data_IF_502878267523
#
_entry.id   IF_502878267523
#
_cell.length_a   1.000
_cell.length_b   1.000
_cell.length_c   1.000
_cell.angle_alpha   90.00
_cell.angle_beta   90.00
_cell.angle_gamma   90.00
#
_symmetry.space_group_name_H-M   'P 1'
#
loop_
_entity.id
_entity.type
_entity.pdbx_description
1 polymer ?
#
# COMPACT_ATOMS: atom_id res chain seq x y z
N UNK A 1 -33.38 -29.10 -26.26
CA UNK A 1 -32.11 -29.24 -26.05
C UNK A 1 -31.92 -27.48 -25.74
N UNK A 2 -31.48 -26.52 -25.77
CA UNK A 2 -31.06 -25.56 -25.71
C UNK A 2 -31.25 -24.82 -24.84
N UNK A 3 -32.46 -24.97 -23.64
CA UNK A 3 -32.32 -24.82 -22.21
C UNK A 3 -31.79 -25.80 -21.16
N UNK A 4 -31.72 -26.70 -21.32
CA UNK A 4 -30.65 -28.21 -20.49
C UNK A 4 -29.39 -27.63 -20.50
N UNK A 5 -28.59 -27.27 -21.87
CA UNK A 5 -27.20 -26.42 -21.97
C UNK A 5 -27.01 -25.40 -21.40
N UNK A 6 -28.21 -24.11 -20.95
CA UNK A 6 -28.39 -23.14 -20.54
C UNK A 6 -28.29 -23.22 -18.85
N UNK A 7 -28.92 -24.27 -18.53
CA UNK A 7 -29.14 -24.50 -16.94
C UNK A 7 -27.63 -25.23 -16.67
N UNK A 8 -27.37 -26.27 -17.41
CA UNK A 8 -26.23 -27.05 -17.25
C UNK A 8 -24.50 -26.15 -17.05
N UNK A 9 -24.38 -24.75 -17.77
CA UNK A 9 -23.20 -24.08 -17.94
C UNK A 9 -23.32 -22.85 -16.53
N UNK A 10 -25.00 -22.08 -16.56
CA UNK A 10 -25.15 -21.86 -15.33
C UNK A 10 -24.77 -22.46 -13.49
N UNK A 11 -25.22 -23.85 -13.57
CA UNK A 11 -24.76 -24.77 -12.54
C UNK A 11 -23.31 -24.90 -12.62
N UNK A 12 -22.38 -25.10 -13.84
CA UNK A 12 -21.42 -25.07 -13.24
C UNK A 12 -20.20 -23.60 -13.23
N UNK A 13 -20.96 -22.94 -13.81
CA UNK A 13 -20.24 -21.48 -13.11
C UNK A 13 -20.75 -21.26 -11.57
N UNK A 14 -21.72 -21.47 -11.07
CA UNK A 14 -22.07 -21.43 -9.70
C UNK A 14 -20.97 -22.22 -8.81
N UNK A 15 -20.95 -23.74 -8.89
CA UNK A 15 -19.63 -24.79 -8.91
C UNK A 15 -17.96 -24.18 -8.98
N UNK A 16 -17.77 -23.55 -9.64
CA UNK A 16 -16.66 -22.92 -9.99
C UNK A 16 -16.02 -21.74 -8.84
N UNK A 17 -17.12 -20.97 -8.53
CA UNK A 17 -17.16 -20.05 -7.47
C UNK A 17 -17.18 -20.41 -5.94
N UNK A 18 -17.51 -21.53 -6.00
CA UNK A 18 -17.49 -22.39 -4.49
C UNK A 18 -16.37 -22.95 -4.07
N UNK A 19 -15.38 -22.64 -5.31
CA UNK A 19 -14.00 -23.47 -4.63
C UNK A 19 -13.29 -22.19 -4.04
N UNK A 20 -12.46 -22.63 -2.33
CA UNK A 20 -12.37 -21.51 -1.89
C UNK A 20 -10.98 -21.02 -2.73
N UNK A 21 -10.56 -20.21 -3.32
CA UNK A 21 -9.31 -19.47 -3.56
C UNK A 21 -8.46 -19.08 -2.20
N UNK A 22 -6.95 -19.52 -2.58
CA UNK A 22 -6.49 -19.15 -1.96
C UNK A 22 -5.98 -17.73 -1.86
N UNK A 23 -6.36 -17.05 -0.65
CA UNK A 23 -6.24 -15.69 -0.33
C UNK A 23 -5.04 -15.40 -0.55
N UNK A 24 -4.48 -14.58 -1.12
CA UNK A 24 -3.13 -13.62 -1.25
C UNK A 24 -2.09 -13.38 -0.02
N UNK A 25 -1.76 -14.10 0.67
CA UNK A 25 -1.25 -13.94 2.08
C UNK A 25 -0.33 -12.74 1.62
N UNK A 26 -0.29 -11.81 2.02
CA UNK A 26 0.54 -10.71 2.10
C UNK A 26 1.65 -10.73 3.22
N UNK A 27 2.76 -12.08 2.75
CA UNK A 27 3.56 -12.09 3.59
C UNK A 27 5.12 -11.78 3.03
N UNK A 28 5.69 -11.37 4.56
CA UNK A 28 7.51 -10.76 4.71
C UNK A 28 8.02 -11.78 5.09
N UNK A 29 9.31 -11.64 4.83
CA UNK A 29 10.99 -12.62 5.16
C UNK A 29 11.67 -12.59 5.57
N UNK A 30 11.98 -12.68 7.11
CA UNK A 30 13.27 -12.53 7.73
C UNK A 30 14.52 -13.46 7.18
N UNK A 31 15.93 -13.46 6.89
CA UNK A 31 16.78 -14.00 6.73
C UNK A 31 17.74 -13.59 7.57
N UNK A 32 19.14 -14.30 7.15
CA UNK A 32 19.95 -13.75 7.98
C UNK A 32 21.34 -14.73 7.84
N UNK A 33 22.13 -14.47 9.10
CA UNK A 33 23.28 -15.80 9.24
C UNK A 33 23.55 -15.86 10.80
N UNK A 34 24.08 -16.73 11.41
CA UNK A 34 24.57 -17.34 12.28
C UNK A 34 25.82 -17.01 12.60
N UNK A 35 26.65 -15.93 13.17
CA UNK A 35 28.33 -16.45 13.73
C UNK A 35 28.97 -16.29 14.77
N UNK A 36 30.15 -16.93 15.03
CA UNK A 36 30.51 -16.63 16.31
C UNK A 36 31.65 -15.14 16.34
N UNK A 37 31.97 -14.97 17.65
CA UNK A 37 32.94 -13.90 17.48
C UNK A 37 34.46 -14.06 16.68
N UNK A 38 34.64 -15.46 16.33
CA UNK A 38 35.53 -15.50 15.29
C UNK A 38 35.47 -15.23 13.84
N UNK A 39 34.25 -14.88 13.67
CA UNK A 39 33.66 -14.66 12.42
C UNK A 39 33.17 -16.09 11.71
N UNK A 40 32.85 -17.64 12.45
CA UNK A 40 33.10 -18.67 12.23
C UNK A 40 31.20 -18.71 11.90
N UNK A 41 30.76 -19.52 11.07
CA UNK A 41 29.52 -19.72 11.23
C UNK A 41 28.74 -20.64 12.23
N UNK A 42 27.36 -20.62 12.49
CA UNK A 42 27.54 -21.68 13.73
C UNK A 42 25.79 -22.23 13.11
N UNK A 43 26.30 -23.78 13.05
CA UNK A 43 24.93 -24.50 12.26
C UNK A 43 24.09 -25.08 13.32
N UNK A 44 22.97 -25.55 13.24
CA UNK A 44 21.97 -25.83 14.10
C UNK A 44 21.32 -25.01 14.78
N UNK A 45 22.00 -23.59 15.35
CA UNK A 45 21.15 -22.86 16.06
C UNK A 45 19.79 -22.39 16.32
N UNK A 46 19.01 -22.60 17.24
CA UNK A 46 17.78 -22.19 17.15
C UNK A 46 16.98 -20.90 16.99
N UNK A 47 16.78 -20.02 16.38
CA UNK A 47 16.01 -18.93 15.63
C UNK A 47 14.32 -19.00 15.90
N UNK A 48 14.09 -17.91 17.06
CA UNK A 48 12.90 -17.58 17.13
C UNK A 48 12.29 -16.43 17.02
N UNK A 49 11.93 -16.44 15.93
CA UNK A 49 10.88 -15.03 15.46
C UNK A 49 9.29 -14.82 15.85
N UNK A 50 9.35 -13.65 16.77
CA UNK A 50 8.10 -13.41 17.74
C UNK A 50 7.62 -11.97 17.44
N UNK A 51 6.15 -11.92 16.80
CA UNK A 51 5.52 -10.85 16.22
C UNK A 51 5.16 -10.22 17.82
N UNK A 52 5.53 -9.48 17.81
CA UNK A 52 5.07 -8.45 19.42
C UNK A 52 3.68 -7.57 19.64
N UNK A 53 3.22 -7.50 18.33
CA UNK A 53 1.74 -7.07 18.56
C UNK A 53 0.83 -8.49 19.05
N UNK A 54 1.07 -9.66 17.93
CA UNK A 54 0.17 -10.85 18.48
C UNK A 54 0.69 -12.13 19.00
N UNK A 55 1.74 -11.88 19.75
CA UNK A 55 3.00 -12.87 19.82
C UNK A 55 2.94 -14.15 19.31
N UNK A 56 2.44 -14.06 18.08
CA UNK A 56 2.86 -15.26 17.38
C UNK A 56 4.33 -15.45 16.68
N UNK A 57 4.57 -16.60 17.09
CA UNK A 57 6.12 -17.43 17.10
C UNK A 57 6.42 -18.13 16.09
N UNK A 58 7.43 -17.92 15.15
CA UNK A 58 7.84 -19.05 14.48
C UNK A 58 9.25 -19.49 14.57
N UNK A 59 9.68 -20.42 14.62
CA UNK A 59 11.10 -21.19 15.06
C UNK A 59 11.83 -21.70 13.49
N UNK A 60 12.84 -21.40 13.16
CA UNK A 60 13.86 -22.03 12.37
C UNK A 60 15.17 -22.64 12.77
N UNK A 61 15.85 -23.11 12.28
CA UNK A 61 17.55 -23.59 12.16
C UNK A 61 18.14 -23.32 11.36
N UNK A 62 19.60 -22.92 11.69
CA UNK A 62 20.28 -22.57 10.84
C UNK A 62 20.69 -23.67 10.12
N UNK A 63 21.57 -23.39 8.70
CA UNK A 63 22.18 -24.57 7.97
C UNK A 63 23.77 -24.64 8.16
N UNK A 64 24.23 -25.51 7.64
CA UNK A 64 25.63 -25.87 7.54
C UNK A 64 26.65 -23.93 7.29
N UNK A 65 25.80 -23.24 6.58
CA UNK A 65 26.34 -22.11 6.45
C UNK A 65 26.10 -21.04 7.30
N UNK A 66 25.27 -21.34 7.93
CA UNK A 66 24.82 -20.77 9.76
C UNK A 66 23.84 -19.62 8.87
N UNK A 67 23.27 -19.67 7.84
CA UNK A 67 22.14 -19.16 7.33
C UNK A 67 20.75 -19.45 8.14
N UNK A 68 19.99 -18.64 8.11
CA UNK A 68 18.52 -18.99 8.59
C UNK A 68 17.37 -18.38 7.75
N UNK A 69 16.38 -18.71 7.10
CA UNK A 69 15.11 -18.14 6.64
C UNK A 69 14.27 -18.48 7.45
N UNK A 70 12.88 -17.00 7.64
CA UNK A 70 11.55 -17.25 8.19
C UNK A 70 10.69 -16.62 7.70
N UNK A 71 9.96 -17.74 6.49
CA UNK A 71 8.96 -17.02 5.65
C UNK A 71 7.35 -16.93 6.65
N UNK A 72 6.35 -16.23 5.80
CA UNK A 72 5.17 -15.89 6.24
C UNK A 72 4.83 -15.66 7.47
N UNK A 73 5.80 -14.58 7.83
CA UNK A 73 5.51 -13.47 8.51
C UNK A 73 4.53 -12.35 7.92
N UNK A 74 3.80 -11.80 8.80
CA UNK A 74 2.77 -10.54 8.67
C UNK A 74 3.42 -9.33 8.63
N UNK A 75 3.02 -8.42 8.37
CA UNK A 75 3.80 -6.65 8.21
C UNK A 75 3.42 -6.16 9.89
N UNK A 76 4.41 -5.88 10.58
CA UNK A 76 4.60 -5.50 11.87
C UNK A 76 5.89 -5.63 12.81
N UNK A 77 6.38 -5.47 13.92
CA UNK A 77 7.37 -5.38 14.81
C UNK A 77 7.59 -6.88 15.06
N UNK A 78 9.02 -6.94 14.89
CA UNK A 78 9.71 -8.37 15.81
C UNK A 78 10.15 -8.16 16.44
N UNK A 79 10.19 -9.35 17.27
CA UNK A 79 11.92 -9.96 17.70
C UNK A 79 12.08 -11.18 17.46
N UNK A 80 13.60 -11.21 17.02
CA UNK A 80 14.40 -12.30 17.07
C UNK A 80 15.25 -12.44 18.08
N UNK A 81 15.25 -13.80 18.62
CA UNK A 81 15.89 -14.78 19.57
C UNK A 81 16.39 -16.11 18.86
N UNK A 82 18.11 -15.82 19.21
CA UNK A 82 18.60 -17.00 18.67
C UNK A 82 19.45 -17.63 19.89
N UNK A 83 19.28 -18.74 20.15
CA UNK A 83 19.83 -19.73 20.92
C UNK A 83 20.88 -20.86 19.99
N UNK A 84 22.01 -21.40 20.61
CA UNK A 84 22.96 -22.28 20.54
C UNK A 84 23.61 -22.54 21.74
N UNK A 85 23.52 -24.22 22.07
CA UNK A 85 24.51 -24.44 23.39
C UNK A 85 26.05 -23.93 23.10
N UNK A 86 26.65 -23.47 24.05
CA UNK A 86 27.56 -23.21 24.98
C UNK A 86 27.73 -21.48 24.22
N UNK A 87 26.86 -20.86 24.08
CA UNK A 87 26.52 -19.34 23.47
C UNK A 87 25.66 -18.92 24.60
N UNK A 88 25.33 -17.38 24.23
CA UNK A 88 24.99 -16.26 25.08
C UNK A 88 23.70 -16.03 24.25
N UNK A 89 22.00 -16.49 24.98
CA UNK A 89 21.01 -16.15 23.79
C UNK A 89 21.38 -14.25 23.15
N UNK A 90 21.34 -14.22 21.96
CA UNK A 90 21.13 -12.90 21.52
C UNK A 90 19.46 -12.78 21.29
N UNK A 91 18.99 -11.79 21.73
CA UNK A 91 17.79 -11.20 21.26
C UNK A 91 18.14 -9.72 20.71
N UNK A 92 17.24 -9.77 19.16
CA UNK A 92 17.18 -8.56 18.80
C UNK A 92 15.83 -8.12 18.77
N UNK A 93 15.59 -7.19 19.51
CA UNK A 93 14.28 -6.28 19.46
C UNK A 93 14.01 -5.46 18.20
N UNK A 94 12.54 -4.84 18.22
CA UNK A 94 12.31 -3.74 17.14
C UNK A 94 12.25 -3.62 15.85
N UNK A 95 12.20 -5.28 15.45
CA UNK A 95 12.51 -5.30 13.93
C UNK A 95 11.32 -4.73 13.19
N UNK A 96 10.78 -4.04 12.63
CA UNK A 96 9.90 -3.46 11.55
C UNK A 96 10.17 -4.14 10.28
N UNK A 97 8.99 -5.10 9.68
CA UNK A 97 8.86 -5.57 8.66
C UNK A 97 7.36 -4.85 7.95
N UNK A 98 7.76 -4.35 6.47
CA UNK A 98 6.50 -3.87 5.30
C UNK A 98 6.43 -5.19 4.77
N UNK A 99 5.23 -4.76 4.21
CA UNK A 99 4.53 -5.48 3.25
C UNK A 99 5.77 -6.20 2.19
N UNK A 100 5.79 -7.12 1.91
CA UNK A 100 6.14 -8.20 1.03
C UNK A 100 7.79 -7.68 1.11
N UNK A 101 8.43 -7.34 2.22
CA UNK A 101 9.62 -7.40 2.29
C UNK A 101 10.66 -8.06 2.77
N UNK A 102 11.53 -8.20 2.54
CA UNK A 102 13.14 -8.94 3.50
C UNK A 102 13.75 -8.40 3.63
N UNK A 103 13.27 -8.36 5.09
CA UNK A 103 14.55 -8.04 6.32
C UNK A 103 15.88 -9.14 6.43
N UNK A 104 17.40 -8.46 6.45
CA UNK A 104 18.12 -9.51 6.62
C UNK A 104 19.11 -9.24 8.02
N UNK A 105 19.20 -9.81 8.90
CA UNK A 105 18.74 -10.13 10.65
C UNK A 105 20.22 -10.47 10.96
N UNK A 106 21.59 -10.25 10.68
CA UNK A 106 22.84 -11.52 11.57
C UNK A 106 23.05 -11.40 12.65
N UNK A 107 23.40 -12.20 13.22
CA UNK A 107 23.40 -12.10 14.37
C UNK A 107 24.93 -12.80 15.09
N UNK A 108 25.77 -11.94 15.78
CA UNK A 108 26.95 -12.58 16.26
C UNK A 108 26.47 -12.85 17.78
N UNK A 109 26.73 -14.42 17.73
CA UNK A 109 26.80 -14.86 19.55
C UNK A 109 27.87 -14.99 19.96
N UNK A 110 28.08 -14.38 21.64
CA UNK A 110 29.35 -14.65 22.15
C UNK A 110 29.22 -16.32 23.17
N UNK A 111 30.16 -16.44 23.28
CA UNK A 111 30.98 -17.68 23.84
C UNK A 111 30.29 -17.21 25.77
N UNK A 112 29.56 -18.63 25.75
CA UNK A 112 29.02 -17.64 26.89
C UNK A 112 27.58 -18.89 27.55
N UNK A 113 27.46 -19.14 29.03
CA UNK A 113 26.05 -19.78 28.95
C UNK A 113 25.05 -19.63 28.44
N UNK A 114 23.75 -20.08 28.44
CA UNK A 114 22.92 -19.25 27.29
C UNK A 114 21.49 -19.16 28.60
N UNK A 115 22.27 -18.85 29.99
CA UNK A 115 21.42 -18.22 30.61
C UNK A 115 21.35 -16.63 30.89
N UNK A 116 22.70 -16.46 30.14
CA UNK A 116 23.13 -14.70 29.69
C UNK A 116 22.68 -14.44 28.51
N UNK A 117 21.86 -13.64 28.25
CA UNK A 117 21.20 -13.03 27.25
C UNK A 117 21.75 -11.53 26.98
N UNK A 118 22.30 -11.37 25.52
CA UNK A 118 22.33 -10.05 24.85
C UNK A 118 21.41 -9.34 23.97
N UNK A 119 21.23 -8.73 24.56
CA UNK A 119 19.79 -7.73 23.92
C UNK A 119 20.11 -6.73 23.03
N UNK A 120 20.28 -6.84 22.26
CA UNK A 120 20.66 -6.12 20.63
C UNK A 120 19.28 -4.84 20.53
N UNK A 121 19.18 -3.80 20.71
CA UNK A 121 17.84 -3.10 20.04
C UNK A 121 18.79 -3.03 18.67
N UNK A 122 17.61 -3.20 17.80
CA UNK A 122 17.55 -2.62 16.39
C UNK A 122 17.73 -1.22 16.12
N UNK A 123 18.84 -0.22 15.88
CA UNK A 123 18.92 0.65 15.30
C UNK A 123 18.34 1.11 14.32
N UNK A 124 17.20 2.15 14.18
CA UNK A 124 15.99 2.31 12.88
C UNK A 124 16.56 2.47 11.58
N UNK A 125 18.09 3.14 11.70
CA UNK A 125 18.79 3.10 10.34
C UNK A 125 19.66 2.26 9.83
N UNK A 126 18.04 0.87 9.42
CA UNK A 126 18.86 -0.46 8.58
C UNK A 126 18.69 0.54 7.37
N UNK A 127 19.90 0.49 6.73
CA UNK A 127 20.35 0.46 5.52
C UNK A 127 20.49 -0.93 4.52
N UNK A 128 18.84 -0.84 3.50
CA UNK A 128 18.28 -1.79 3.02
C UNK A 128 19.97 -2.50 2.22
N UNK A 129 20.24 -3.45 2.63
CA UNK A 129 21.16 -3.96 2.13
C UNK A 129 20.89 -5.38 1.24
N UNK A 130 19.55 -5.65 1.00
CA UNK A 130 18.91 -6.50 0.22
C UNK A 130 18.85 -6.37 -1.38
N UNK A 131 18.93 -5.01 -1.28
CA UNK A 131 18.75 -4.50 -2.85
C UNK A 131 19.97 -3.55 -3.29
N UNK A 132 20.01 -3.75 -4.68
CA UNK A 132 21.36 -3.36 -4.84
C UNK A 132 20.61 -1.39 -5.01
N UNK A 133 19.89 -1.14 -4.42
CA UNK A 133 19.00 0.45 -4.76
C UNK A 133 19.44 1.21 -3.89
N UNK A 134 20.45 2.28 -4.26
CA UNK A 134 21.02 3.26 -3.86
C UNK A 134 19.56 3.86 -2.87
N UNK A 135 19.48 4.07 -2.13
CA UNK A 135 17.78 4.78 -1.61
C UNK A 135 18.19 5.41 -0.06
N UNK A 136 16.84 6.22 0.21
CA UNK A 136 17.24 6.95 1.61
C UNK A 136 15.66 7.16 1.89
N UNK A 137 15.38 6.99 3.27
CA UNK A 137 13.82 6.90 3.83
C UNK A 137 14.21 8.69 4.79
N UNK A 138 13.13 9.34 4.38
CA UNK A 138 13.13 9.96 5.32
C UNK A 138 11.31 9.77 6.14
N UNK A 139 11.56 10.32 7.35
CA UNK A 139 10.62 9.31 8.41
C UNK A 139 9.27 10.68 9.05
N UNK A 140 8.19 10.45 9.43
CA UNK A 140 7.33 11.46 8.78
C UNK A 140 7.27 12.51 9.80
N UNK A 141 8.69 12.15 10.34
CA UNK A 141 8.47 13.27 12.24
C UNK A 141 9.79 14.08 11.58
N UNK A 142 10.55 13.65 10.90
CA UNK A 142 11.55 14.61 10.12
C UNK A 142 11.14 15.27 8.98
N UNK A 143 10.15 14.95 8.41
CA UNK A 143 9.48 15.96 7.30
C UNK A 143 8.57 16.91 7.74
N UNK A 144 8.42 17.06 9.24
CA UNK A 144 7.55 18.29 9.75
C UNK A 144 8.26 19.24 10.62
N UNK A 145 9.25 18.47 11.24
CA UNK A 145 9.92 19.18 11.71
C UNK A 145 11.52 20.10 11.08
N UNK A 146 11.39 20.12 10.03
CA UNK A 146 12.42 20.69 9.09
C UNK A 146 11.14 21.92 8.59
N UNK A 147 11.87 23.25 8.34
CA UNK A 147 11.64 24.15 7.98
C UNK A 147 11.34 24.32 6.39
N UNK A 148 9.95 23.30 6.16
CA UNK A 148 9.96 23.79 4.60
C UNK A 148 9.64 24.84 3.98
N UNK A 149 10.08 25.43 2.90
CA UNK A 149 9.45 26.42 2.36
C UNK A 149 8.24 26.37 1.17
N UNK A 150 6.61 27.47 1.76
CA UNK A 150 6.01 26.43 1.30
C UNK A 150 4.81 25.28 1.35
N UNK A 151 5.29 24.53 2.64
CA UNK A 151 4.66 23.29 3.23
C UNK A 151 5.13 22.67 1.98
N UNK A 152 6.03 22.59 1.14
CA UNK A 152 6.33 21.55 -0.15
C UNK A 152 7.54 20.55 0.42
N UNK A 153 6.83 19.53 0.42
CA UNK A 153 7.93 17.97 0.38
C UNK A 153 8.65 17.94 -0.58
N UNK A 154 8.65 18.62 -1.83
CA UNK A 154 9.42 18.51 -2.89
C UNK A 154 11.17 19.25 -2.23
N UNK A 155 10.98 19.97 -1.20
CA UNK A 155 12.39 20.32 -0.96
C UNK A 155 12.90 19.23 -0.17
N UNK A 156 12.33 18.27 0.61
CA UNK A 156 12.97 16.56 0.91
C UNK A 156 14.23 16.23 -0.29
N UNK A 157 13.55 16.26 -1.38
CA UNK A 157 14.49 15.84 -2.29
C UNK A 157 16.24 16.69 -2.26
N UNK A 158 16.11 17.59 -1.72
CA UNK A 158 17.20 18.40 -1.80
C UNK A 158 18.36 18.15 -0.78
N UNK A 159 17.35 17.35 0.16
CA UNK A 159 18.29 16.65 1.38
C UNK A 159 19.27 15.33 0.80
N UNK A 160 18.92 14.77 -0.34
CA UNK A 160 19.30 13.80 -0.96
C UNK A 160 20.89 14.12 -1.58
N UNK A 161 21.85 13.46 -1.66
CA UNK A 161 23.22 13.48 -2.11
C UNK A 161 23.01 13.16 -3.64
N UNK A 162 23.54 13.69 -4.28
CA UNK A 162 23.60 13.63 -5.84
C UNK A 162 22.29 14.30 -6.03
N UNK A 163 21.16 15.41 -5.56
CA UNK A 163 19.99 15.99 -5.82
C UNK A 163 20.51 17.17 -6.06
N UNK A 164 20.44 17.87 -7.74
CA UNK A 164 20.63 18.86 -8.08
C UNK A 164 19.70 19.80 -8.09
N UNK A 165 19.09 20.80 -7.82
CA UNK A 165 17.86 21.79 -8.19
C UNK A 165 17.82 22.24 -9.43
N UNK A 166 17.08 22.51 -10.19
CA UNK A 166 17.36 23.51 -11.63
C UNK A 166 16.80 24.94 -11.72
N UNK A 167 16.95 25.63 -12.27
CA UNK A 167 16.46 26.75 -12.67
C UNK A 167 14.96 27.19 -12.28
N UNK A 168 14.32 26.32 -12.68
CA UNK A 168 12.92 25.94 -12.93
C UNK A 168 12.15 25.19 -11.29
N UNK A 169 13.17 25.09 -10.40
CA UNK A 169 12.52 24.20 -9.23
C UNK A 169 12.13 25.25 -8.35
N UNK A 170 11.01 25.35 -8.60
CA UNK A 170 9.66 26.26 -7.20
C UNK A 170 9.12 25.20 -6.57
N UNK A 171 8.90 25.59 -5.36
CA UNK A 171 8.53 24.64 -4.48
C UNK A 171 7.15 24.92 -3.77
N UNK A 172 7.10 26.61 -3.94
CA UNK A 172 6.48 27.71 -3.21
C UNK A 172 5.00 27.49 -4.52
N UNK A 173 4.54 27.09 -5.80
CA UNK A 173 3.86 27.33 -6.77
C UNK A 173 3.25 25.88 -6.25
N UNK A 174 1.82 25.41 -6.97
CA UNK A 174 1.26 24.24 -6.85
C UNK A 174 0.96 23.50 -8.51
N UNK A 175 0.79 22.47 -8.82
CA UNK A 175 -0.14 22.08 -10.10
C UNK A 175 0.85 22.77 -11.09
N UNK A 176 0.45 22.43 -11.94
CA UNK A 176 0.95 22.91 -13.24
C UNK A 176 1.98 24.31 -13.04
N UNK A 177 1.46 25.48 -12.58
CA UNK A 177 2.56 26.54 -12.01
C UNK A 177 3.37 26.52 -10.74
N UNK A 178 3.68 24.85 -10.69
CA UNK A 178 4.48 24.49 -9.58
C UNK A 178 5.87 24.10 -10.59
N UNK A 179 6.80 23.90 -10.10
CA UNK A 179 8.06 23.34 -11.17
C UNK A 179 9.25 22.35 -10.03
N UNK A 180 9.28 21.01 -10.30
CA UNK A 180 9.53 20.16 -9.22
C UNK A 180 10.90 19.72 -10.13
N UNK A 181 11.68 20.23 -10.81
CA UNK A 181 12.52 20.51 -11.53
C UNK A 181 13.93 20.28 -11.00
N UNK A 182 14.72 18.68 -11.12
CA UNK A 182 15.65 18.30 -10.29
C UNK A 182 16.21 17.20 -10.81
N UNK A 183 17.47 17.47 -10.79
CA UNK A 183 18.56 16.59 -11.57
C UNK A 183 18.94 15.59 -10.59
N UNK A 184 19.08 14.18 -10.69
CA UNK A 184 19.42 13.15 -9.91
C UNK A 184 20.65 12.21 -10.46
N UNK A 185 21.87 12.67 -10.29
CA UNK A 185 22.83 11.80 -10.47
C UNK A 185 23.00 12.60 -12.17
N UNK A 186 22.87 13.64 -12.35
CA UNK A 186 23.11 13.91 -13.78
C UNK A 186 22.25 13.71 -15.06
N UNK A 187 21.14 12.60 -14.37
CA UNK A 187 19.95 12.42 -15.12
C UNK A 187 18.89 13.77 -15.72
N UNK A 188 18.65 13.71 -16.68
CA UNK A 188 17.33 14.34 -16.97
C UNK A 188 16.02 14.32 -16.07
N UNK A 189 15.86 15.76 -15.92
CA UNK A 189 14.72 16.03 -14.92
C UNK A 189 13.63 15.98 -14.97
N UNK A 190 13.22 15.54 -16.51
CA UNK A 190 11.78 14.84 -16.93
C UNK A 190 11.91 13.25 -16.19
N UNK A 191 13.45 12.46 -15.83
CA UNK A 191 13.21 11.41 -15.67
C UNK A 191 12.93 10.80 -14.51
N UNK A 192 12.27 11.74 -13.53
CA UNK A 192 12.32 11.44 -11.99
C UNK A 192 10.98 11.31 -11.88
N UNK A 193 10.79 10.23 -11.19
CA UNK A 193 9.27 10.10 -11.00
C UNK A 193 8.24 9.86 -9.57
N UNK A 194 7.62 10.58 -9.50
CA UNK A 194 6.61 10.83 -8.36
C UNK A 194 5.54 9.87 -7.89
N UNK A 195 5.74 9.24 -6.57
CA UNK A 195 4.47 8.17 -6.50
C UNK A 195 3.95 8.81 -5.40
N UNK A 196 2.58 8.59 -5.36
CA UNK A 196 1.73 8.90 -3.91
C UNK A 196 0.96 7.46 -4.02
N UNK A 197 1.21 7.09 -2.43
CA UNK A 197 0.98 5.23 -1.88
C UNK A 197 1.31 4.52 -3.60
N UNK A 198 1.95 4.48 -4.27
CA UNK A 198 2.70 3.59 -5.53
C UNK A 198 1.89 3.97 -6.45
N UNK A 199 1.14 4.96 -6.10
CA UNK A 199 0.04 5.76 -7.71
C UNK A 199 1.28 7.04 -8.86
N UNK A 200 1.35 6.66 -9.78
CA UNK A 200 2.66 7.48 -10.72
C UNK A 200 1.36 9.31 -10.80
N UNK A 201 2.03 10.21 -10.07
CA UNK A 201 1.38 11.72 -10.18
C UNK A 201 1.92 12.88 -10.75
N UNK A 202 3.02 12.23 -11.63
CA UNK A 202 3.51 13.12 -12.61
C UNK A 202 2.71 13.63 -13.67
N UNK A 203 2.81 14.83 -14.14
CA UNK A 203 2.44 15.34 -14.98
C UNK A 203 2.73 14.48 -16.24
N UNK A 204 1.63 13.92 -17.20
CA UNK A 204 1.95 13.13 -18.70
C UNK A 204 2.39 13.93 -19.58
N UNK A 205 1.44 15.19 -19.59
CA UNK A 205 2.10 16.81 -20.61
C UNK A 205 3.72 16.59 -20.53
N UNK A 206 4.22 16.94 -19.27
CA UNK A 206 5.41 17.77 -19.76
C UNK A 206 6.55 16.99 -18.63
N UNK A 207 6.50 16.04 -17.61
CA UNK A 207 6.77 14.86 -16.73
C UNK A 207 7.46 16.00 -16.25
N UNK A 208 7.53 17.16 -15.71
CA UNK A 208 8.26 18.39 -15.03
C UNK A 208 7.05 18.76 -13.94
N UNK A 209 6.30 18.61 -13.80
CA UNK A 209 5.58 19.07 -12.57
C UNK A 209 4.55 17.76 -11.90
N UNK A 210 3.88 17.61 -10.56
CA UNK A 210 3.16 16.59 -10.41
C UNK A 210 1.73 17.61 -10.01
N UNK A 211 0.68 16.35 -10.11
CA UNK A 211 -0.49 17.42 -9.76
C UNK A 211 -0.92 16.88 -8.62
N UNK A 212 -0.64 15.90 -7.43
CA UNK A 212 -1.10 16.15 -6.30
C UNK A 212 0.09 16.44 -5.32
N UNK A 213 -0.72 17.42 -4.83
CA UNK A 213 0.13 17.58 -3.45
C UNK A 213 -0.44 17.21 -2.38
N UNK A 214 0.21 16.52 -1.20
CA UNK A 214 -0.25 15.79 -0.10
C UNK A 214 0.14 16.83 1.08
N UNK A 215 -0.46 16.98 1.86
CA UNK A 215 -0.07 18.23 2.60
C UNK A 215 1.29 17.41 3.46
N UNK A 216 2.41 18.08 4.24
CA UNK A 216 3.48 17.47 4.83
C UNK A 216 2.82 16.64 6.12
N UNK A 217 1.67 16.93 6.67
CA UNK A 217 0.92 16.45 7.41
C UNK A 217 0.62 14.97 7.85
N UNK A 218 0.21 14.55 6.49
CA UNK A 218 -0.10 13.53 5.59
C UNK A 218 0.54 12.40 5.43
N UNK A 219 1.86 13.03 5.38
CA UNK A 219 2.64 12.26 4.66
C UNK A 219 3.28 11.12 6.09
N UNK A 220 3.21 10.11 5.90
CA UNK A 220 4.21 9.16 6.76
C UNK A 220 5.44 8.76 6.55
N UNK A 221 5.89 8.56 5.32
CA UNK A 221 7.35 7.89 4.70
C UNK A 221 7.27 8.93 3.64
N UNK A 222 8.81 9.73 3.30
CA UNK A 222 9.23 10.24 2.40
C UNK A 222 10.57 9.20 1.99
N UNK A 223 10.00 8.28 0.44
CA UNK A 223 11.31 7.60 0.23
C UNK A 223 11.56 8.03 -0.79
N UNK A 224 13.02 7.70 -1.61
CA UNK A 224 13.99 8.02 -2.76
C UNK A 224 14.85 7.25 -2.77
N UNK A 225 14.60 6.49 -4.57
CA UNK A 225 15.43 5.24 -4.98
C UNK A 225 16.33 6.08 -5.98
N UNK A 226 17.72 6.33 -5.87
CA UNK A 226 18.61 7.40 -6.51
C UNK A 226 19.34 6.35 -7.68
N UNK A 227 19.04 5.67 -7.33
CA UNK A 227 19.95 4.49 -8.05
C UNK A 227 19.55 3.09 -8.43
N UNK A 228 19.89 2.09 -9.30
CA UNK A 228 19.92 0.45 -9.21
C UNK A 228 18.60 0.01 -8.39
N UNK A 229 17.18 0.57 -8.97
CA UNK A 229 15.82 0.36 -8.52
C UNK A 229 15.80 -0.94 -9.58
N UNK A 230 14.72 -1.45 -9.29
CA UNK A 230 14.22 -2.76 -10.02
C UNK A 230 13.27 -2.41 -11.36
N UNK A 231 13.00 -3.48 -12.22
CA UNK A 231 12.66 -3.26 -13.41
C UNK A 231 11.45 -2.92 -13.44
N UNK A 232 10.84 -2.82 -12.61
CA UNK A 232 9.10 -2.58 -12.13
C UNK A 232 9.23 -1.02 -12.52
N UNK A 233 9.88 -0.30 -12.10
CA UNK A 233 9.85 1.58 -12.20
C UNK A 233 10.31 1.84 -13.76
N UNK A 234 9.81 1.17 -15.03
CA UNK A 234 10.38 0.88 -16.01
C UNK A 234 10.20 2.71 -16.83
N UNK A 235 9.95 3.65 -16.13
CA UNK A 235 9.74 4.94 -16.75
C UNK A 235 10.62 6.29 -16.15
N UNK A 236 11.27 5.82 -14.87
CA UNK A 236 11.96 6.25 -14.63
C UNK A 236 13.61 6.18 -14.67
N UNK A 237 14.27 7.49 -14.90
CA UNK A 237 15.82 7.33 -15.81
C UNK A 237 16.26 8.45 -14.43
N UNK A 238 15.60 8.78 -13.81
CA UNK A 238 16.59 9.87 -12.84
C UNK A 238 16.22 9.04 -11.33
N UNK A 239 15.89 9.56 -10.55
CA UNK A 239 15.13 8.79 -9.21
C UNK A 239 13.48 8.85 -9.11
N UNK A 240 13.17 7.49 -8.29
CA UNK A 240 12.05 7.34 -7.85
C UNK A 240 11.96 7.84 -6.69
N UNK A 241 10.67 8.84 -6.19
CA UNK A 241 10.05 9.86 -5.91
C UNK A 241 8.58 8.49 -4.72
N UNK A 242 8.92 8.08 -3.78
CA UNK A 242 7.49 7.09 -3.24
C UNK A 242 6.69 8.17 -1.98
N UNK A 243 6.07 8.98 -1.68
CA UNK A 243 5.19 9.10 -0.94
C UNK A 243 4.13 8.19 -0.13
N UNK A 244 4.22 7.73 0.70
CA UNK A 244 3.20 7.09 1.30
C UNK A 244 2.20 7.98 2.72
N UNK A 245 1.46 7.96 2.40
CA UNK A 245 0.17 8.73 3.23
C UNK A 245 -0.14 8.03 4.48
N UNK A 246 -0.52 8.59 5.47
CA UNK A 246 -1.21 7.78 7.02
C UNK A 246 -2.53 7.47 6.57
N UNK A 247 -2.77 6.42 6.86
CA UNK A 247 -4.21 5.36 6.67
C UNK A 247 -4.90 5.82 6.74
N UNK A 248 -4.70 6.84 7.79
CA UNK A 248 -5.92 7.50 9.03
C UNK A 248 -6.69 8.60 7.81
N UNK A 249 -5.80 9.63 6.91
CA UNK A 249 -6.12 10.17 5.99
C UNK A 249 -6.94 9.96 4.57
N UNK A 250 -6.54 8.70 4.35
CA UNK A 250 -7.21 7.83 2.63
C UNK A 250 -8.25 7.54 3.23
N UNK A 251 -8.47 7.12 4.54
CA UNK A 251 -10.51 6.48 4.94
C UNK A 251 -10.89 7.94 4.85
N UNK A 252 -10.35 9.23 5.51
CA UNK A 252 -11.23 10.35 5.66
C UNK A 252 -11.38 11.02 3.79
N UNK A 253 -10.52 10.66 3.09
CA UNK A 253 -10.74 11.08 1.77
C UNK A 253 -11.99 10.35 1.04
N UNK A 254 -11.58 8.94 1.28
CA UNK A 254 -13.05 8.29 0.90
C UNK A 254 -14.39 8.09 1.09
N UNK A 255 -14.53 8.68 2.70
CA UNK A 255 -15.10 9.35 3.53
C UNK A 255 -16.11 10.39 2.65
N UNK A 256 -15.18 11.90 2.63
CA UNK A 256 -15.84 12.76 1.80
C UNK A 256 -16.13 12.79 0.59
N UNK A 257 -15.40 11.82 -0.17
CA UNK A 257 -15.81 11.77 -1.18
C UNK A 257 -17.14 11.09 -1.81
N UNK A 258 -17.39 9.91 -0.56
CA UNK A 258 -18.50 8.91 -0.46
C UNK A 258 -20.08 10.53 0.18
N UNK A 259 -19.38 11.12 0.93
CA UNK A 259 -20.70 12.05 1.21
C UNK A 259 -21.18 13.22 -0.08
N UNK A 260 -19.74 13.67 -0.62
CA UNK A 260 -20.37 14.04 -1.91
C UNK A 260 -20.99 13.64 -2.87
N UNK A 261 -20.70 12.13 -3.01
CA UNK A 261 -21.43 11.52 -3.73
C UNK A 261 -23.06 10.77 -3.55
N UNK A 262 -23.25 11.05 -2.15
CA UNK A 262 -24.69 10.75 -1.53
C UNK A 262 -25.21 12.24 -1.00
N UNK A 263 -24.79 13.20 -1.70
CA UNK A 263 -25.36 14.49 -1.83
C UNK A 263 -26.05 14.85 -3.00
N UNK A 264 -25.02 14.35 -3.46
CA UNK A 264 -25.51 14.41 -5.16
C UNK A 264 -26.57 13.30 -5.52
N UNK A 265 -26.64 12.55 -4.99
CA UNK A 265 -27.59 11.15 -5.08
C UNK A 265 -29.10 11.43 -4.57
N UNK A 266 -28.93 12.51 -3.55
CA UNK A 266 -29.94 12.58 -2.53
C UNK A 266 -30.56 14.19 -3.44
N UNK A 267 -29.82 14.95 -3.65
CA UNK A 267 -30.32 15.95 -4.54
C UNK A 267 -31.10 15.40 -6.16
N UNK A 268 -30.81 13.93 -6.77
CA UNK A 268 -31.47 13.75 -7.64
C UNK A 268 -32.20 12.89 -7.67
N UNK A 269 -32.29 12.32 -6.46
CA UNK A 269 -33.92 11.65 -5.83
C UNK A 269 -34.75 12.69 -5.62
N UNK A 270 -34.86 13.65 -4.32
CA UNK A 270 -35.72 15.03 -4.45
C UNK A 270 -36.28 15.60 -5.52
N UNK A 271 -35.07 15.86 -6.67
CA UNK A 271 -35.69 16.22 -8.28
C UNK A 271 -36.86 15.18 -8.84
N UNK A 272 -36.18 13.87 -8.46
CA UNK A 272 -37.25 12.69 -9.14
C UNK A 272 -38.64 12.66 -8.11
N UNK A 273 -38.80 12.66 -7.13
CA UNK A 273 -40.07 12.84 -6.32
C UNK A 273 -40.53 13.79 -6.44
N UNK A 274 -39.97 14.86 -7.10
CA UNK A 274 -41.46 16.44 -7.51
C UNK A 274 -41.55 15.88 -8.74
N UNK A 275 -41.18 14.62 -9.32
CA UNK A 275 -41.60 14.23 -11.13
C UNK A 275 -42.83 13.25 -10.50
N UNK A 276 -42.95 12.83 -9.60
CA UNK A 276 -43.64 11.01 -9.27
C UNK A 276 -43.36 10.40 -9.75
N UNK A 277 -42.07 10.12 -9.89
CA UNK A 277 -41.43 9.01 -10.40
C UNK A 277 -40.49 8.08 -8.81
N UNK A 278 -40.99 6.97 -9.18
CA UNK A 278 -40.59 6.11 -8.30
C UNK A 278 -38.75 6.32 -8.01
N UNK A 279 -37.91 6.56 -7.50
CA UNK A 279 -36.74 5.77 -7.40
C UNK A 279 -36.00 4.49 -6.34
N UNK A 280 -35.24 3.23 -6.80
CA UNK A 280 -35.04 2.19 -6.62
C UNK A 280 -34.00 2.73 -5.17
N UNK A 281 -33.94 2.32 -4.08
CA UNK A 281 -32.39 2.62 -3.62
C UNK A 281 -31.57 1.83 -3.11
N UNK A 282 -30.59 2.28 -3.52
CA UNK A 282 -28.99 1.53 -3.33
C UNK A 282 -28.74 1.13 -2.28
N UNK A 283 -28.86 0.27 -1.73
CA UNK A 283 -27.75 -0.01 -0.75
C UNK A 283 -26.08 0.02 -0.79
N UNK A 284 -25.52 0.58 -0.25
CA UNK A 284 -24.12 0.58 0.18
C UNK A 284 -23.57 -0.12 1.23
N UNK A 285 -22.54 -1.03 0.95
CA UNK A 285 -21.93 -1.69 2.59
C UNK A 285 -21.25 -0.30 3.07
N UNK A 286 -21.18 -0.93 4.34
CA UNK A 286 -20.57 -0.39 5.50
C UNK A 286 -19.15 -0.90 5.98
N UNK A 287 -18.28 -0.04 6.17
CA UNK A 287 -17.05 -0.83 6.51
C UNK A 287 -16.95 -0.20 8.24
N UNK A 288 -16.99 -1.09 9.25
CA UNK A 288 -16.64 -0.93 10.36
C UNK A 288 -15.37 -1.03 11.17
N UNK A 289 -14.74 -0.60 11.70
CA UNK A 289 -13.27 -0.79 11.96
C UNK A 289 -12.86 -1.65 12.51
N UNK A 290 -13.42 -2.62 12.77
CA UNK A 290 -13.28 -3.48 13.66
C UNK A 290 -13.83 -5.22 13.48
N UNK A 291 -14.04 -5.06 12.08
CA UNK A 291 -13.75 -6.33 11.59
C UNK A 291 -12.88 -6.45 10.08
N UNK A 292 -12.25 -7.10 10.15
CA UNK A 292 -11.14 -7.13 8.77
C UNK A 292 -12.34 -7.61 7.99
N UNK A 293 -13.06 -6.88 6.71
CA UNK A 293 -13.49 -7.72 5.29
C UNK A 293 -12.80 -8.66 4.33
N UNK A 294 -13.23 -10.00 4.93
CA UNK A 294 -12.88 -10.93 3.95
C UNK A 294 -13.50 -10.41 2.36
N UNK A 295 -12.26 -10.24 1.26
CA UNK A 295 -12.49 -9.64 -0.03
C UNK A 295 -13.40 -10.74 -0.48
N UNK A 296 -14.48 -10.54 -1.36
CA UNK A 296 -15.02 -10.59 -2.30
C UNK A 296 -16.51 -9.96 -2.61
N UNK A 297 -16.84 -9.50 -4.15
CA UNK A 297 -17.73 -8.77 -4.47
C UNK A 297 -18.22 -7.26 -4.06
N UNK A 298 -16.72 -6.68 -4.94
CA UNK A 298 -17.22 -4.86 -5.69
C UNK A 298 -16.70 -4.75 -6.86
N UNK A 299 -16.76 -5.57 -8.03
CA UNK A 299 -16.75 -5.72 -9.23
C UNK A 299 -17.59 -6.50 -10.34
N UNK A 300 -18.22 -5.82 -11.01
CA UNK A 300 -19.37 -5.56 -11.52
C UNK A 300 -20.40 -5.67 -11.02
N UNK A 301 -21.37 -4.46 -11.98
CA UNK A 301 -22.45 -4.13 -12.45
C UNK A 301 -23.03 -2.60 -12.39
N UNK A 302 -22.16 -2.43 -13.61
CA UNK A 302 -22.35 -1.32 -14.16
C UNK A 302 -23.14 -1.86 -16.10
N UNK A 303 -24.60 -1.96 -15.85
CA UNK A 303 -25.29 -2.20 -17.22
C UNK A 303 -26.84 -1.87 -16.76
N UNK A 304 -26.82 -0.58 -17.71
CA UNK A 304 -28.25 0.00 -17.65
C UNK A 304 -28.95 -1.23 -18.92
N UNK A 305 -30.41 -1.61 -18.58
CA UNK A 305 -31.13 -2.38 -19.52
C UNK A 305 -32.48 -1.38 -18.72
N UNK A 306 -32.98 -0.48 -19.83
CA UNK A 306 -34.08 0.19 -19.27
C UNK A 306 -35.33 -0.70 -20.28
N UNK A 307 -36.04 -1.62 -19.29
CA UNK A 307 -37.46 -2.14 -19.77
C UNK A 307 -38.43 -1.24 -20.02
N UNK A 308 -39.03 -0.53 -20.84
CA UNK A 308 -40.14 0.53 -21.24
C UNK A 308 -41.08 -1.30 -20.83
N UNK A 309 -41.78 -1.04 -20.25
CA UNK A 309 -43.50 -2.22 -20.50
C UNK A 309 -44.10 -1.45 -20.82
N UNK A 310 -45.38 -1.33 -21.78
CA UNK A 310 -46.70 -0.24 -21.99
C UNK A 310 -47.70 -0.63 -21.22
N UNK A 311 -47.96 -0.02 -20.75
CA UNK A 311 -49.67 -0.61 -20.12
C UNK A 311 -50.60 -0.71 -21.41
N UNK A 312 -51.21 -1.78 -21.41
CA UNK A 312 -52.22 -2.17 -22.41
C UNK A 312 -53.35 -1.16 -22.06
N UNK A 313 -54.04 -0.49 -22.92
CA UNK A 313 -55.42 0.35 -22.22
C UNK A 313 -56.45 -0.71 -22.92
N UNK A 314 -57.77 -1.05 -22.35
CA UNK A 314 -59.04 -1.06 -22.11
C UNK A 314 -59.74 -0.37 -23.19
N UNK A 315 -60.61 -0.76 -24.26
CA UNK A 315 -61.42 0.25 -24.24
C UNK A 315 -63.15 0.39 -23.74
N UNK A 316 -63.58 1.49 -22.81
CA UNK A 316 -64.18 1.99 -23.01
C UNK A 316 -65.62 2.94 -23.81
N UNK A 317 -66.61 2.10 -23.96
CA UNK A 317 -67.66 2.47 -25.03
C UNK A 317 -68.18 4.24 -24.75
N UNK A 318 -67.97 5.21 -25.37
CA UNK A 318 -68.86 6.56 -25.16
C UNK A 318 -70.02 6.53 -25.36
N UNK A 319 -71.00 7.20 -24.46
CA UNK A 319 -72.63 7.29 -24.81
C UNK A 319 -72.53 9.00 -25.46
N UNK A 320 -73.54 9.08 -25.86
CA UNK A 320 -74.04 10.11 -26.36
C UNK A 320 -74.63 11.49 -25.75
N UNK A 321 -74.39 12.79 -25.84
CA UNK A 321 -75.18 13.93 -25.08
C UNK A 321 -74.49 15.08 -26.03
N UNK A 322 -75.46 15.93 -26.72
CA UNK A 322 -74.93 17.38 -27.09
C UNK A 322 -75.01 18.23 -26.62
N UNK A 323 -73.99 19.20 -26.78
CA UNK A 323 -73.77 20.61 -26.67
C UNK A 323 -74.81 20.96 -27.88
N UNK A 324 -76.10 22.10 -27.47
CA UNK A 324 -75.69 23.45 -28.25
C UNK A 324 -75.18 24.95 -27.20
#
# INVERSE_FOLDING_TARGET
MRTGIRIGVVALVVLACLLPLPAQKVTSTIRGTVTDPSGAAIAGAEVTVRNQSTNLTRAARTNSSGEYVVTDLEPGKYEVRVKQQSFKESVTQNIELFVSSTAVIDAALQVGSASEQVTVEANPVQVETSTGAVGNVVEGNEVRELPLNGRSFVQLTQLMPGVSPQASFDPKNKGLLAGVDFSVNGNNTTGNIFMVDGVNNNDIGSNRTILVYPSIDAIQEFKILRNSYGPEYGQAMGAIINLEQRVQQMCQRQQRSRETSRNSVSQTTARLARMHLRSVPIHSPVCRPDRLPLPVHCWYSFFLILIFQPRRFSPATASTGPHR
#
